data_IF_996867165641
#
_entry.id   IF_996867165641
#
_cell.length_a   1.000
_cell.length_b   1.000
_cell.length_c   1.000
_cell.angle_alpha   90.00
_cell.angle_beta   90.00
_cell.angle_gamma   90.00
#
_symmetry.space_group_name_H-M   'P 1'
#
loop_
_entity.id
_entity.type
_entity.pdbx_description
1 polymer ?
#
# COMPACT_ATOMS: atom_id res chain seq x y z
N UNK A 1 0.39 -14.71 29.10
CA UNK A 1 -0.20 -14.21 28.18
C UNK A 1 -1.54 -15.26 27.91
N UNK A 2 -2.59 -13.96 27.98
CA UNK A 2 -4.06 -14.74 28.30
C UNK A 2 -4.96 -14.82 26.85
N UNK A 3 -5.97 -15.70 26.92
CA UNK A 3 -6.76 -16.43 25.75
C UNK A 3 -7.49 -15.00 25.49
N UNK A 4 -7.62 -14.71 23.94
CA UNK A 4 -8.48 -13.58 23.34
C UNK A 4 -9.53 -13.73 23.62
N UNK A 5 -9.96 -15.03 24.03
CA UNK A 5 -11.42 -15.85 23.61
C UNK A 5 -12.28 -15.55 25.03
N UNK A 6 -11.83 -16.45 26.09
CA UNK A 6 -12.21 -16.46 27.36
C UNK A 6 -10.92 -16.11 28.66
N UNK A 7 -10.30 -15.28 28.07
CA UNK A 7 -9.57 -14.46 29.21
C UNK A 7 -8.33 -15.39 30.23
N UNK A 8 -8.29 -16.10 29.87
CA UNK A 8 -7.58 -17.06 31.18
C UNK A 8 -6.56 -16.95 30.69
N UNK A 9 -5.62 -16.85 31.82
CA UNK A 9 -3.96 -17.79 31.73
C UNK A 9 -3.68 -19.06 30.50
N UNK A 10 -2.35 -18.19 29.83
CA UNK A 10 -2.08 -19.49 28.87
C UNK A 10 -0.52 -18.98 29.25
N UNK A 11 0.25 -20.79 28.84
CA UNK A 11 1.24 -21.34 29.03
C UNK A 11 2.49 -20.21 27.44
N UNK A 12 3.10 -20.22 27.72
CA UNK A 12 4.13 -19.04 26.47
C UNK A 12 4.15 -20.76 25.41
N UNK A 13 4.41 -21.46 25.57
CA UNK A 13 4.14 -22.56 25.05
C UNK A 13 2.89 -23.36 24.07
N UNK A 14 1.65 -22.79 24.90
CA UNK A 14 0.74 -23.18 24.33
C UNK A 14 0.40 -22.70 23.02
N UNK A 15 -0.05 -23.71 22.21
CA UNK A 15 -0.68 -23.48 20.63
C UNK A 15 -2.12 -22.97 20.79
N UNK A 16 -2.76 -23.76 21.78
CA UNK A 16 -4.45 -24.02 21.34
C UNK A 16 -4.84 -23.55 23.47
N UNK A 17 -5.58 -23.46 23.58
CA UNK A 17 -6.23 -22.29 25.17
C UNK A 17 -6.82 -23.82 25.46
N UNK A 18 -6.19 -24.44 26.61
CA UNK A 18 -6.76 -25.42 27.37
C UNK A 18 -8.24 -25.49 27.89
N UNK A 19 -8.69 -24.35 28.23
CA UNK A 19 -9.81 -23.61 28.44
C UNK A 19 -10.90 -23.90 27.66
N UNK A 20 -10.88 -23.00 26.43
CA UNK A 20 -11.91 -22.67 25.65
C UNK A 20 -11.94 -23.62 23.93
N UNK A 21 -10.65 -24.17 23.77
CA UNK A 21 -10.40 -24.71 22.66
C UNK A 21 -9.44 -24.10 21.13
N UNK A 22 -9.95 -22.48 21.39
CA UNK A 22 -9.35 -21.80 20.21
C UNK A 22 -7.53 -21.29 20.16
N UNK A 23 -7.16 -21.69 18.89
CA UNK A 23 -5.67 -21.35 18.59
C UNK A 23 -5.33 -19.66 19.61
N UNK A 24 -3.93 -19.59 19.85
CA UNK A 24 -3.05 -18.77 20.33
C UNK A 24 -3.41 -17.39 19.52
N UNK A 25 -3.90 -16.24 20.15
CA UNK A 25 -3.90 -14.91 19.33
C UNK A 25 -5.22 -14.94 18.46
N UNK A 26 -5.97 -15.97 18.72
CA UNK A 26 -7.29 -15.90 17.72
C UNK A 26 -8.62 -15.49 18.44
N UNK A 27 -9.33 -14.21 18.63
CA UNK A 27 -10.43 -13.76 19.20
C UNK A 27 -9.70 -12.40 19.24
N UNK A 28 -11.00 -11.46 19.77
CA UNK A 28 -10.68 -10.35 20.51
C UNK A 28 -11.87 -9.92 21.58
N UNK A 29 -12.43 -10.98 22.39
CA UNK A 29 -13.22 -10.37 23.26
C UNK A 29 -12.64 -10.33 24.40
N UNK A 30 -11.08 -10.88 24.66
CA UNK A 30 -10.16 -10.67 25.78
C UNK A 30 -9.12 -9.74 25.45
N UNK A 31 -8.54 -9.18 26.39
CA UNK A 31 -7.36 -8.89 26.24
C UNK A 31 -6.21 -9.72 26.84
N UNK A 32 -5.32 -10.15 25.43
CA UNK A 32 -3.85 -10.87 25.59
C UNK A 32 -3.10 -10.53 27.12
N UNK A 33 -3.06 -9.28 27.29
CA UNK A 33 -2.04 -8.76 28.35
C UNK A 33 -2.71 -8.68 29.59
N UNK A 34 -3.98 -8.97 30.33
CA UNK A 34 -4.48 -8.72 31.66
C UNK A 34 -5.36 -9.84 31.75
N UNK A 35 -6.12 -10.29 30.13
CA UNK A 35 -7.09 -10.79 30.26
C UNK A 35 -8.49 -10.45 30.54
N UNK A 36 -8.88 -9.48 30.88
CA UNK A 36 -9.99 -8.75 30.81
C UNK A 36 -10.80 -8.62 29.95
N UNK A 37 -12.37 -8.73 29.77
CA UNK A 37 -13.19 -8.55 28.76
C UNK A 37 -12.75 -7.09 27.90
N UNK A 38 -12.82 -7.32 26.61
CA UNK A 38 -13.02 -6.41 25.78
C UNK A 38 -13.87 -5.77 25.00
N UNK A 39 -14.71 -5.05 25.11
CA UNK A 39 -15.69 -3.99 24.27
C UNK A 39 -15.10 -4.22 22.68
N UNK A 40 -16.10 -4.45 21.55
CA UNK A 40 -15.84 -4.62 19.96
C UNK A 40 -15.37 -3.50 19.40
N UNK A 41 -15.07 -1.97 20.47
CA UNK A 41 -14.64 -0.60 19.66
C UNK A 41 -13.63 0.05 20.57
N UNK A 42 -12.56 -0.49 20.92
CA UNK A 42 -11.36 -0.38 21.88
C UNK A 42 -10.17 0.00 21.49
N UNK A 43 -10.01 0.47 21.29
CA UNK A 43 -8.74 0.91 20.46
C UNK A 43 -7.20 0.03 21.61
N UNK A 44 -7.61 0.33 22.81
CA UNK A 44 -6.80 0.65 24.18
C UNK A 44 -7.23 -0.21 25.24
N UNK A 45 -6.68 -1.09 26.14
CA UNK A 45 -7.46 -2.51 26.57
C UNK A 45 -7.77 -0.97 28.16
N UNK A 46 -8.72 -1.00 28.75
CA UNK A 46 -9.36 0.37 29.65
C UNK A 46 -8.39 -0.46 31.38
N UNK A 47 -8.09 -1.24 30.97
CA UNK A 47 -7.76 -2.27 32.77
C UNK A 47 -6.24 -2.73 32.83
N UNK A 48 -5.19 -2.12 31.16
CA UNK A 48 -4.27 -2.56 31.45
C UNK A 48 -3.22 -1.39 30.22
N UNK A 49 -3.72 -0.61 29.49
CA UNK A 49 -3.14 0.25 28.78
C UNK A 49 -2.62 -0.33 27.55
N UNK A 50 -2.46 -1.77 27.31
CA UNK A 50 -2.24 -2.56 25.89
C UNK A 50 -3.06 -1.94 24.49
N UNK A 51 -2.83 -1.55 23.67
CA UNK A 51 -3.19 -1.74 22.76
C UNK A 51 -3.75 -2.70 21.95
N UNK A 52 -4.91 -3.19 21.74
CA UNK A 52 -5.33 -3.77 21.20
C UNK A 52 -5.49 -3.76 19.47
N UNK A 53 -4.88 -4.65 18.70
CA UNK A 53 -4.43 -4.65 17.26
C UNK A 53 -5.39 -5.29 16.43
N UNK A 54 -6.46 -5.58 17.01
CA UNK A 54 -7.79 -6.51 16.09
C UNK A 54 -8.82 -5.98 15.82
N UNK A 55 -9.02 -4.08 16.30
CA UNK A 55 -10.44 -3.82 15.84
C UNK A 55 -10.62 -3.70 14.32
N UNK A 56 -11.55 -3.67 13.53
CA UNK A 56 -11.63 -3.12 12.59
C UNK A 56 -12.12 -1.52 13.05
N UNK A 57 -10.96 -0.73 13.07
CA UNK A 57 -11.12 0.51 13.54
C UNK A 57 -12.19 1.14 12.36
N UNK A 58 -13.50 1.88 12.23
CA UNK A 58 -14.57 2.31 11.56
C UNK A 58 -13.08 3.18 10.70
N UNK A 59 -12.91 2.50 9.43
CA UNK A 59 -12.17 3.35 8.87
C UNK A 59 -11.90 4.78 8.84
N UNK A 60 -11.65 5.20 9.41
CA UNK A 60 -10.86 7.09 9.43
C UNK A 60 -10.37 6.71 7.63
N UNK A 61 -10.71 7.44 6.84
CA UNK A 61 -10.52 6.75 5.58
C UNK A 61 -9.14 6.70 5.15
N UNK A 62 -8.45 5.47 5.34
CA UNK A 62 -7.46 4.64 4.83
C UNK A 62 -6.76 5.66 3.36
N UNK A 63 -6.26 6.92 3.87
CA UNK A 63 -5.86 7.53 2.17
C UNK A 63 -5.84 6.24 1.13
N UNK A 64 -6.40 6.29 0.28
CA UNK A 64 -6.13 5.74 -1.16
C UNK A 64 -4.94 5.53 -1.43
N UNK A 65 -3.80 4.73 -0.74
CA UNK A 65 -2.56 5.02 -1.11
C UNK A 65 -1.93 3.08 -0.63
N UNK A 66 -2.65 2.82 -0.25
CA UNK A 66 -1.88 0.76 0.23
C UNK A 66 -1.42 -0.03 -1.36
N UNK A 67 -2.48 0.08 -2.48
CA UNK A 67 -2.48 -0.07 -3.82
C UNK A 67 -1.74 0.46 -4.60
N UNK A 68 -0.91 1.72 -4.47
CA UNK A 68 -0.27 2.26 -6.07
C UNK A 68 0.71 2.08 -5.89
N UNK A 69 1.10 1.41 -7.11
CA UNK A 69 2.31 0.86 -7.26
C UNK A 69 3.37 1.93 -7.20
N UNK A 70 4.72 1.08 -6.67
CA UNK A 70 5.59 2.46 -6.55
C UNK A 70 6.88 2.36 -7.51
N UNK A 71 6.86 3.72 -7.97
CA UNK A 71 7.78 3.79 -9.48
C UNK A 71 8.89 4.88 -9.49
N UNK A 72 9.93 4.57 -10.11
CA UNK A 72 10.51 5.54 -9.83
C UNK A 72 10.54 6.70 -10.77
N UNK A 73 10.57 8.50 -10.79
CA UNK A 73 10.58 9.19 -11.16
C UNK A 73 11.27 9.14 -12.48
N UNK A 74 12.58 8.87 -12.21
CA UNK A 74 13.92 9.02 -13.33
C UNK A 74 13.83 8.09 -14.05
N UNK A 75 13.43 6.46 -13.67
CA UNK A 75 12.92 6.08 -14.77
C UNK A 75 11.99 6.33 -15.61
N UNK A 76 10.90 6.82 -14.94
CA UNK A 76 10.01 7.37 -16.11
C UNK A 76 10.20 8.24 -17.01
N UNK A 77 11.23 9.41 -16.44
CA UNK A 77 11.81 10.49 -17.65
C UNK A 77 13.13 9.38 -17.86
N UNK A 78 13.99 8.85 -17.75
CA UNK A 78 14.81 8.51 -19.08
C UNK A 78 14.22 7.32 -20.19
N UNK A 79 13.65 6.63 -19.57
CA UNK A 79 12.43 5.68 -20.42
C UNK A 79 11.36 6.41 -21.75
N UNK A 80 11.42 8.00 -20.97
CA UNK A 80 10.53 8.73 -22.32
C UNK A 80 11.81 9.43 -23.01
N UNK A 81 13.20 9.78 -22.31
CA UNK A 81 13.83 10.28 -23.55
C UNK A 81 14.49 9.02 -24.19
N UNK A 82 14.73 8.52 -23.99
CA UNK A 82 15.73 7.35 -24.69
C UNK A 82 14.56 6.52 -25.58
N UNK A 83 13.54 6.58 -25.03
CA UNK A 83 11.99 5.13 -25.55
C UNK A 83 11.04 5.64 -25.84
N UNK A 84 11.08 7.03 -25.93
CA UNK A 84 9.99 8.22 -25.89
C UNK A 84 9.24 7.40 -27.33
N UNK A 85 9.93 7.17 -28.46
CA UNK A 85 9.29 6.42 -29.79
C UNK A 85 8.34 5.97 -29.96
N UNK A 86 8.80 4.75 -29.05
CA UNK A 86 7.86 3.31 -28.70
C UNK A 86 6.87 3.62 -27.55
N UNK A 87 7.03 4.80 -27.23
CA UNK A 87 5.41 4.98 -26.00
C UNK A 87 6.33 3.85 -24.34
N UNK A 88 7.27 3.35 -24.41
CA UNK A 88 7.63 2.14 -23.19
C UNK A 88 7.30 3.12 -21.88
N UNK A 89 7.50 4.35 -21.38
CA UNK A 89 7.22 5.00 -20.73
C UNK A 89 5.99 5.50 -20.15
N UNK A 90 4.98 4.88 -21.41
CA UNK A 90 3.42 4.88 -20.84
C UNK A 90 3.19 3.43 -20.07
N UNK A 91 3.83 3.11 -20.65
CA UNK A 91 3.48 1.35 -20.09
C UNK A 91 3.73 1.59 -18.61
N UNK A 92 5.37 1.95 -18.63
CA UNK A 92 5.89 1.70 -17.07
C UNK A 92 4.69 2.69 -16.14
N UNK A 93 3.90 3.72 -16.58
CA UNK A 93 3.05 4.70 -15.80
C UNK A 93 1.60 3.77 -15.95
N UNK A 94 1.53 2.07 -16.46
CA UNK A 94 0.42 2.19 -16.15
C UNK A 94 -0.89 2.43 -16.89
N UNK A 95 -0.19 3.00 -18.14
CA UNK A 95 -0.87 3.79 -19.44
C UNK A 95 -1.13 2.84 -20.37
N UNK A 96 -1.55 1.56 -21.00
CA UNK A 96 -1.37 0.68 -21.85
C UNK A 96 -2.19 1.45 -23.24
N UNK A 97 -3.66 1.74 -23.06
CA UNK A 97 -4.12 2.62 -24.46
C UNK A 97 -2.92 3.78 -25.05
N UNK A 98 -2.18 4.37 -24.19
CA UNK A 98 -1.59 5.38 -24.78
C UNK A 98 0.11 5.17 -25.30
N UNK A 99 0.39 3.92 -24.57
CA UNK A 99 1.75 3.68 -24.91
C UNK A 99 1.09 2.53 -26.38
N UNK A 100 0.03 1.98 -26.54
CA UNK A 100 -0.14 1.33 -28.26
C UNK A 100 -0.54 2.11 -28.98
N UNK A 101 -0.94 3.32 -28.78
CA UNK A 101 -1.41 4.46 -29.40
C UNK A 101 0.07 4.90 -30.07
N UNK A 102 1.09 5.14 -28.93
CA UNK A 102 2.36 5.90 -29.66
C UNK A 102 3.48 4.44 -30.53
N UNK A 103 3.22 3.23 -30.13
CA UNK A 103 3.22 2.30 -31.15
C UNK A 103 2.97 2.04 -32.51
N UNK A 104 1.83 2.28 -32.61
CA UNK A 104 1.44 2.24 -34.17
C UNK A 104 1.71 3.33 -34.56
N UNK A 105 1.73 4.88 -34.01
CA UNK A 105 2.44 5.99 -34.54
C UNK A 105 3.76 5.70 -35.10
N UNK A 106 4.81 4.78 -34.16
CA UNK A 106 6.35 5.17 -33.91
C UNK A 106 6.69 4.80 -35.57
N UNK A 107 6.30 4.42 -36.62
CA UNK A 107 6.69 4.96 -37.86
C UNK A 107 6.95 6.64 -38.41
N UNK A 108 5.97 7.20 -37.67
CA UNK A 108 6.03 9.02 -37.97
C UNK A 108 7.15 9.56 -37.34
N UNK A 109 7.42 9.06 -36.56
CA UNK A 109 8.75 9.55 -35.60
C UNK A 109 8.40 11.28 -34.81
N UNK A 110 7.09 11.34 -35.35
CA UNK A 110 6.66 11.76 -33.56
C UNK A 110 6.15 11.73 -33.01
N UNK A 111 5.93 10.44 -32.17
CA UNK A 111 5.77 10.04 -31.21
C UNK A 111 7.38 10.33 -30.18
N UNK A 112 8.44 9.93 -31.11
CA UNK A 112 9.70 10.51 -30.42
C UNK A 112 9.86 11.84 -29.78
N UNK A 113 9.48 13.08 -30.78
CA UNK A 113 9.83 14.28 -30.62
C UNK A 113 8.49 14.30 -28.87
N UNK A 114 7.67 14.04 -29.17
CA UNK A 114 6.52 13.95 -28.20
C UNK A 114 7.34 13.97 -26.55
N UNK A 115 7.49 12.14 -27.17
CA UNK A 115 8.19 11.42 -25.39
C UNK A 115 9.45 12.42 -25.18
N UNK A 116 10.43 13.10 -25.81
CA UNK A 116 11.46 13.85 -25.20
C UNK A 116 10.64 14.72 -24.60
N UNK A 117 10.01 15.65 -24.86
CA UNK A 117 8.97 17.01 -24.30
C UNK A 117 8.44 16.64 -23.03
N UNK A 118 8.05 15.14 -22.91
CA UNK A 118 7.27 14.28 -21.71
C UNK A 118 8.26 14.23 -20.72
N UNK A 119 9.41 13.44 -21.15
CA UNK A 119 11.00 12.85 -20.77
C UNK A 119 11.38 14.41 -19.69
N UNK A 120 11.45 15.49 -20.41
CA UNK A 120 11.96 16.66 -19.60
C UNK A 120 10.99 17.38 -18.98
N UNK A 121 9.97 17.32 -18.97
CA UNK A 121 8.74 17.92 -18.50
C UNK A 121 8.56 16.96 -16.97
N UNK A 122 8.60 15.35 -17.54
CA UNK A 122 8.86 14.52 -16.05
C UNK A 122 10.19 14.53 -15.11
N UNK A 123 11.53 14.86 -15.56
CA UNK A 123 12.48 15.69 -15.10
C UNK A 123 11.98 17.01 -13.81
N UNK A 124 11.22 17.70 -14.64
CA UNK A 124 11.28 19.29 -14.21
C UNK A 124 9.88 19.50 -13.47
N UNK A 125 8.94 18.22 -13.31
CA UNK A 125 7.47 18.68 -12.83
C UNK A 125 7.78 18.46 -11.24
N UNK A 126 7.12 18.46 -9.81
CA UNK A 126 7.32 18.20 -9.02
C UNK A 126 7.15 17.00 -8.37
N UNK A 127 7.22 16.05 -7.22
CA UNK A 127 6.95 14.82 -6.99
C UNK A 127 5.38 14.52 -6.38
N UNK A 128 5.07 15.95 -6.29
CA UNK A 128 3.77 15.86 -5.62
C UNK A 128 2.81 15.81 -6.58
N UNK A 129 3.03 16.27 -7.97
CA UNK A 129 2.46 16.71 -9.25
C UNK A 129 2.40 15.56 -9.98
N UNK A 130 3.41 14.51 -10.08
CA UNK A 130 4.02 13.64 -10.51
C UNK A 130 2.62 12.38 -10.21
N UNK A 131 2.55 12.37 -8.55
CA UNK A 131 1.59 11.27 -8.24
C UNK A 131 0.43 11.42 -8.41
N UNK A 132 0.12 12.91 -7.91
CA UNK A 132 -1.66 13.39 -8.46
C UNK A 132 -1.60 12.73 -9.87
N UNK A 133 -0.84 13.52 -11.18
CA UNK A 133 -1.40 12.93 -11.98
C UNK A 133 -1.61 11.47 -12.54
N UNK A 134 -0.58 10.87 -12.03
CA UNK A 134 -0.15 9.44 -12.21
C UNK A 134 -0.92 8.29 -11.71
N UNK A 135 -0.99 9.08 -10.00
CA UNK A 135 -1.49 8.10 -9.00
C UNK A 135 -0.82 6.76 -8.92
N UNK A 136 0.18 7.00 -8.87
CA UNK A 136 1.43 6.36 -8.27
C UNK A 136 2.25 6.69 -7.03
N UNK A 137 3.08 5.87 -6.69
CA UNK A 137 3.74 6.08 -5.09
C UNK A 137 4.92 6.34 -5.50
N UNK A 138 6.08 7.22 -5.48
CA UNK A 138 8.02 7.37 -5.83
C UNK A 138 8.24 6.69 -4.57
N UNK A 139 8.93 6.25 -5.06
CA UNK A 139 10.48 5.69 -4.29
C UNK A 139 11.29 6.64 -4.19
N UNK A 140 11.00 7.56 -3.83
CA UNK A 140 12.33 8.58 -3.78
C UNK A 140 13.55 7.97 -2.28
N UNK A 141 14.75 7.11 -2.88
CA UNK A 141 16.07 6.60 -2.57
C UNK A 141 16.78 8.02 -2.47
#
# INVERSE_FOLDING_TARGET
MFCKNCGTEMNENQAICLNCGIKKNNGNSFCSNCGSEINPNQSVCLKCGVAIPNHPSPEAPSHFTENLPVRNKFVAALLAIFLGGLGVHKFYLNKPGMGVLYLLFCWTFIPGIIGFIEGILYLCSSDIEFQSKHHVRLDNH
#
